data_IF_339395865385
#
_entry.id   IF_339395865385
#
_cell.length_a   1.000
_cell.length_b   1.000
_cell.length_c   1.000
_cell.angle_alpha   90.00
_cell.angle_beta   90.00
_cell.angle_gamma   90.00
#
_symmetry.space_group_name_H-M   'P 1'
#
loop_
_entity.id
_entity.type
_entity.pdbx_description
1 polymer ?
#
# COMPACT_ATOMS: atom_id res chain seq x y z
N UNK A 1 -7.31 -8.32 5.91
CA UNK A 1 -6.73 -7.83 6.90
C UNK A 1 -5.53 -7.46 6.14
N UNK A 2 -4.86 -6.28 7.80
CA UNK A 2 -3.48 -5.24 6.79
C UNK A 2 -2.19 -5.21 7.92
N UNK A 3 -1.16 -5.14 6.90
CA UNK A 3 0.07 -5.42 7.64
C UNK A 3 0.85 -4.17 7.07
N UNK A 4 1.79 -3.85 8.11
CA UNK A 4 2.53 -3.11 7.90
C UNK A 4 3.95 -3.56 7.35
N UNK A 5 4.63 -3.05 6.43
CA UNK A 5 5.83 -3.68 5.61
C UNK A 5 6.81 -2.83 5.52
N UNK A 6 8.27 -3.45 6.35
CA UNK A 6 9.30 -2.27 6.84
C UNK A 6 10.08 -2.69 5.79
N UNK A 7 10.19 -4.10 4.87
CA UNK A 7 11.46 -4.18 4.51
C UNK A 7 10.73 -4.82 2.88
N UNK A 8 12.18 -4.59 2.05
CA UNK A 8 11.73 -5.66 0.55
C UNK A 8 11.85 -7.02 0.57
N UNK A 9 12.52 -7.36 1.62
CA UNK A 9 12.54 -8.86 1.67
C UNK A 9 11.05 -9.07 2.14
N UNK A 10 11.01 -8.41 3.06
CA UNK A 10 9.41 -9.15 3.85
C UNK A 10 8.12 -8.63 2.57
N UNK A 11 8.12 -7.80 1.82
CA UNK A 11 7.47 -7.71 0.41
C UNK A 11 6.84 -8.68 -0.32
N UNK A 12 8.67 -9.37 -0.62
CA UNK A 12 8.58 -10.75 -1.35
C UNK A 12 8.19 -11.97 -0.96
N UNK A 13 8.08 -11.86 0.80
CA UNK A 13 7.83 -12.85 0.96
C UNK A 13 5.84 -13.35 1.18
N UNK A 14 5.61 -12.19 1.69
CA UNK A 14 3.86 -11.87 1.75
C UNK A 14 3.44 -12.44 -0.21
N UNK A 15 4.01 -11.49 -1.16
CA UNK A 15 3.69 -11.55 -2.04
C UNK A 15 3.74 -13.29 -2.78
N UNK A 16 4.23 -13.69 -1.88
CA UNK A 16 4.35 -15.36 -2.34
C UNK A 16 3.84 -16.19 -1.84
N UNK A 17 3.55 -15.95 -0.51
CA UNK A 17 2.70 -16.32 0.78
C UNK A 17 1.01 -15.97 -0.19
N UNK A 18 0.44 -14.93 -0.51
CA UNK A 18 -0.70 -14.77 -0.65
C UNK A 18 -0.93 -15.28 -2.03
N UNK A 19 -0.09 -16.56 -2.95
CA UNK A 19 -1.16 -17.37 -4.06
C UNK A 19 -1.94 -16.50 -5.12
N UNK A 20 -3.03 -16.77 -4.95
CA UNK A 20 -3.85 -16.28 -6.21
C UNK A 20 -5.37 -15.18 -5.04
N UNK A 21 -4.99 -14.63 -3.83
CA UNK A 21 -5.40 -13.70 -3.14
C UNK A 21 -5.33 -12.31 -3.85
N UNK A 22 -5.60 -11.57 -3.64
CA UNK A 22 -5.83 -10.15 -4.41
C UNK A 22 -4.81 -9.59 -3.23
N UNK A 23 -4.00 -9.30 -3.31
CA UNK A 23 -3.14 -8.17 -2.82
C UNK A 23 -2.94 -6.93 -3.00
N UNK A 24 -3.44 -5.56 -2.04
CA UNK A 24 -3.30 -4.28 -2.60
C UNK A 24 -2.40 -3.76 -1.77
N UNK A 25 -1.66 -2.89 -1.93
CA UNK A 25 -0.29 -2.10 -1.89
C UNK A 25 -0.72 -0.74 -1.97
N UNK A 26 -0.40 -0.58 -0.25
CA UNK A 26 -0.64 1.08 0.04
C UNK A 26 0.38 2.01 0.32
N UNK A 27 1.34 2.74 -0.74
CA UNK A 27 1.89 3.48 -0.38
C UNK A 27 1.97 4.55 0.34
N UNK A 28 1.22 4.70 1.49
CA UNK A 28 1.63 5.18 2.33
C UNK A 28 2.47 6.88 2.73
N UNK A 29 2.13 7.82 3.35
CA UNK A 29 2.94 8.80 4.31
C UNK A 29 2.17 9.32 5.42
N UNK A 30 3.23 9.56 6.54
CA UNK A 30 2.76 10.07 7.33
C UNK A 30 2.31 11.34 7.26
N UNK A 31 2.41 12.36 6.52
CA UNK A 31 2.48 13.49 5.84
C UNK A 31 1.47 13.82 4.48
N UNK A 32 0.82 12.64 3.86
CA UNK A 32 0.16 12.95 2.95
C UNK A 32 -1.56 12.85 3.09
N UNK A 33 -1.77 14.30 3.30
CA UNK A 33 -3.15 14.55 3.61
C UNK A 33 -4.08 13.31 2.63
N UNK A 34 -3.97 13.37 1.33
CA UNK A 34 -4.91 12.65 0.85
C UNK A 34 -4.87 11.13 1.39
N UNK A 35 -3.77 10.57 1.64
CA UNK A 35 -3.46 9.32 1.80
C UNK A 35 -3.78 8.86 3.52
N UNK A 36 -4.29 9.85 4.09
CA UNK A 36 -4.88 9.77 5.63
C UNK A 36 -6.60 9.09 5.52
N UNK A 37 -7.05 9.82 4.17
CA UNK A 37 -8.21 9.61 4.03
C UNK A 37 -8.82 8.62 3.43
N UNK A 38 -7.83 7.85 2.91
CA UNK A 38 -8.15 6.87 2.19
C UNK A 38 -7.75 5.51 3.21
N UNK A 39 -6.75 5.90 3.37
CA UNK A 39 -6.61 4.41 5.20
C UNK A 39 -7.77 3.89 5.79
N UNK A 40 -8.58 4.96 6.00
CA UNK A 40 -9.68 3.73 7.20
C UNK A 40 -10.82 3.60 6.06
N UNK A 41 -10.52 3.89 4.70
CA UNK A 41 -11.75 3.50 3.72
C UNK A 41 -10.88 1.87 3.21
N UNK A 42 -9.81 1.64 2.81
CA UNK A 42 -8.65 0.45 3.03
C UNK A 42 -9.29 -0.72 4.07
N UNK A 43 -9.10 -0.29 5.29
CA UNK A 43 -9.28 -0.79 6.62
C UNK A 43 -10.88 -1.71 6.46
N UNK A 44 -11.81 -1.08 5.80
CA UNK A 44 -13.19 -1.40 5.57
C UNK A 44 -13.37 -2.18 4.79
N UNK A 45 -12.75 -2.19 3.34
CA UNK A 45 -12.48 -2.97 2.52
C UNK A 45 -12.13 -4.12 2.89
N UNK A 46 -11.44 -4.04 3.69
CA UNK A 46 -10.25 -5.08 4.32
C UNK A 46 -10.92 -6.14 4.96
N UNK A 47 -11.81 -5.69 6.01
CA UNK A 47 -12.97 -6.44 6.72
C UNK A 47 -14.03 -6.83 5.71
N UNK A 48 -14.68 -5.99 4.93
CA UNK A 48 -15.71 -6.84 3.98
C UNK A 48 -15.00 -7.79 3.37
N UNK A 49 -13.72 -7.90 2.77
CA UNK A 49 -13.64 -8.40 1.77
C UNK A 49 -12.63 -9.32 2.53
N UNK A 50 -12.56 -10.39 2.79
CA UNK A 50 -12.04 -11.50 3.65
C UNK A 50 -10.90 -12.37 2.53
N UNK A 51 -10.98 -11.98 1.46
CA UNK A 51 -10.05 -12.57 0.30
C UNK A 51 -9.45 -11.45 -0.23
N UNK A 52 -8.99 -10.09 0.60
CA UNK A 52 -8.06 -8.95 0.65
C UNK A 52 -6.65 -8.93 1.28
N UNK A 53 -5.97 -9.44 0.63
CA UNK A 53 -4.56 -8.59 1.72
C UNK A 53 -4.38 -7.09 1.77
N UNK A 54 -4.07 -6.53 2.46
CA UNK A 54 -3.61 -4.91 2.54
C UNK A 54 -2.29 -4.76 2.90
N UNK A 55 -1.03 -4.46 2.10
CA UNK A 55 -0.04 -4.22 2.58
C UNK A 55 0.52 -2.98 2.63
N UNK A 56 0.58 -2.05 3.92
CA UNK A 56 1.00 -0.47 3.94
C UNK A 56 2.31 -0.94 3.97
N UNK A 57 3.10 0.12 3.05
CA UNK A 57 4.65 0.64 3.04
C UNK A 57 4.71 2.22 2.78
N UNK A 58 5.36 2.63 3.83
CA UNK A 58 6.00 4.26 4.32
C UNK A 58 6.93 4.43 2.83
N UNK A 59 6.28 5.89 2.45
CA UNK A 59 6.98 6.23 1.31
C UNK A 59 8.77 6.12 1.64
N UNK A 60 9.30 6.16 2.56
CA UNK A 60 10.75 6.98 3.13
C UNK A 60 11.02 5.24 2.79
N UNK A 61 10.54 4.04 2.73
CA UNK A 61 11.26 2.82 3.14
C UNK A 61 11.78 2.25 1.36
N UNK A 62 11.27 3.43 0.09
CA UNK A 62 11.48 2.75 -1.10
C UNK A 62 12.48 2.99 -2.34
N UNK A 63 13.12 1.84 -2.19
CA UNK A 63 14.62 2.66 -2.65
C UNK A 63 13.80 1.32 -4.43
N UNK A 64 13.07 1.25 -4.49
CA UNK A 64 12.02 1.24 -5.88
C UNK A 64 11.21 1.49 -6.73
N UNK A 65 11.14 3.10 -6.22
CA UNK A 65 10.87 3.72 -7.00
C UNK A 65 11.63 4.81 -8.14
N UNK A 66 11.99 4.03 -9.12
CA UNK A 66 12.18 4.31 -10.48
C UNK A 66 11.24 4.12 -11.52
N UNK A 67 10.45 3.15 -11.40
CA UNK A 67 9.18 2.77 -12.64
C UNK A 67 8.00 2.96 -12.38
N UNK A 68 7.66 3.40 -11.08
CA UNK A 68 6.19 3.91 -10.86
C UNK A 68 5.95 5.09 -10.78
N UNK A 69 6.64 5.86 -11.64
CA UNK A 69 6.34 7.49 -11.35
C UNK A 69 4.88 8.26 -12.18
N UNK A 70 3.87 6.76 -12.23
CA UNK A 70 2.60 7.20 -12.87
C UNK A 70 1.39 7.43 -12.00
N UNK A 71 1.25 6.74 -10.74
CA UNK A 71 0.30 7.05 -9.64
C UNK A 71 0.34 8.24 -8.83
N UNK A 72 1.19 9.01 -8.74
CA UNK A 72 1.47 9.82 -7.87
C UNK A 72 0.79 11.46 -8.41
N UNK A 73 -0.11 11.02 -7.80
CA UNK A 73 -1.46 12.35 -8.05
C UNK A 73 -0.80 13.72 -9.00
N UNK A 74 -1.79 13.43 -9.78
CA UNK A 74 -1.70 14.78 -10.99
C UNK A 74 -2.49 15.92 -10.37
N UNK A 75 -2.80 15.71 -9.20
CA UNK A 75 -3.84 16.98 -8.65
C UNK A 75 -3.19 18.09 -7.38
N UNK A 76 -1.52 17.39 -7.31
CA UNK A 76 -1.11 18.60 -6.78
C UNK A 76 -0.25 19.03 -7.14
N UNK A 77 -0.41 19.88 -8.25
CA UNK A 77 -0.29 21.06 -9.17
C UNK A 77 -0.99 22.20 -9.84
N UNK A 78 -1.28 22.27 -8.57
CA UNK A 78 -2.27 24.15 -8.68
C UNK A 78 -1.60 24.89 -7.72
#
# INVERSE_FOLDING_TARGET
MVTHIKDKADLETKLNDAGDQLVVIDFFATWCGPCKMISPKLEELAQECSNIIILKIQRKQLSLSRSLKQIFCATCAI
#
